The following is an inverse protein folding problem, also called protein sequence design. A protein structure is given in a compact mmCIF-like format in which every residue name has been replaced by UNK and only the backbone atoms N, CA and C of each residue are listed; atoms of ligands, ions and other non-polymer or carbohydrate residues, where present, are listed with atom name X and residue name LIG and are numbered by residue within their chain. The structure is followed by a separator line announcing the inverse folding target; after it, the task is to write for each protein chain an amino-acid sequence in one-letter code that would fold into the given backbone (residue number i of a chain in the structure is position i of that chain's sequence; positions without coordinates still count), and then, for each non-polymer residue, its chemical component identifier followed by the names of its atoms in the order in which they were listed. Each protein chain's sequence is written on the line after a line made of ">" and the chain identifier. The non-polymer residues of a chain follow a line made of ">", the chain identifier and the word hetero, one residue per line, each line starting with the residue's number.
data_IF_871502694839
#
_entry.id   IF_871502694839
#
_cell.length_a   1.000
_cell.length_b   1.000
_cell.length_c   1.000
_cell.angle_alpha   90.00
_cell.angle_beta   90.00
_cell.angle_gamma   90.00
#
_symmetry.space_group_name_H-M   'P 1'
#
loop_
_entity.id
_entity.type
_entity.pdbx_description
1 polymer ?
#
# COMPACT_ATOMS: atom_id res chain seq x y z
N UNK A 1 24.02 7.14 -4.47
CA UNK A 1 23.64 6.01 -3.52
C UNK A 1 24.49 5.26 -3.67
N UNK A 2 25.23 4.16 -2.84
CA UNK A 2 26.10 3.37 -2.59
C UNK A 2 25.40 2.12 -2.13
N UNK A 3 25.34 0.90 -2.03
CA UNK A 3 25.03 -0.75 -2.11
C UNK A 3 25.98 -0.52 -0.64
N UNK A 4 25.14 -0.72 0.32
CA UNK A 4 25.98 -0.81 1.87
C UNK A 4 25.88 -2.30 1.92
N UNK A 5 24.92 -3.03 2.10
CA UNK A 5 24.65 -4.43 2.39
C UNK A 5 23.70 -5.05 1.33
N UNK A 6 23.11 -6.09 1.47
CA UNK A 6 22.74 -7.81 0.69
C UNK A 6 21.67 -8.80 2.23
N UNK A 7 20.91 -8.44 2.38
CA UNK A 7 19.95 -9.20 3.54
C UNK A 7 19.82 -10.78 2.53
N UNK A 8 20.55 -12.22 3.42
CA UNK A 8 20.07 -12.91 2.15
C UNK A 8 18.97 -13.46 3.05
N UNK A 9 17.47 -13.78 2.06
CA UNK A 9 15.89 -14.03 2.71
C UNK A 9 15.80 -15.65 2.78
N UNK A 10 14.64 -16.34 3.47
CA UNK A 10 14.44 -17.86 3.37
C UNK A 10 13.41 -17.61 1.89
N UNK A 11 12.99 -16.74 1.40
CA UNK A 11 12.45 -17.18 0.25
C UNK A 11 12.30 -15.29 -0.77
N UNK A 12 11.83 -15.94 -2.17
CA UNK A 12 11.41 -14.18 -2.55
C UNK A 12 10.90 -13.89 -1.69
N UNK A 13 11.15 -11.94 -1.53
CA UNK A 13 9.79 -11.09 -0.90
C UNK A 13 9.23 -11.30 -1.97
N UNK A 14 8.54 -9.76 -1.44
CA UNK A 14 7.27 -8.93 -2.04
C UNK A 14 7.74 -7.49 -1.27
N UNK A 15 7.38 -7.12 -0.28
CA UNK A 15 7.57 -5.86 0.59
C UNK A 15 8.38 -5.68 1.93
N UNK A 16 9.37 -4.78 2.31
CA UNK A 16 10.01 -4.65 3.28
C UNK A 16 9.34 -3.65 4.18
N UNK A 17 9.70 -3.94 5.37
CA UNK A 17 8.98 -2.90 5.84
C UNK A 17 9.77 -2.37 7.32
N UNK A 18 10.40 -1.01 7.78
CA UNK A 18 10.84 -1.21 8.68
C UNK A 18 10.52 -0.50 10.20
N UNK A 19 10.81 -0.75 10.95
CA UNK A 19 10.42 -0.29 12.27
C UNK A 19 11.22 0.73 12.97
N UNK A 20 11.69 1.54 13.10
CA UNK A 20 12.40 2.71 14.13
C UNK A 20 12.23 2.50 15.27
N UNK A 21 11.01 2.06 15.55
CA UNK A 21 10.99 2.41 17.68
C UNK A 21 11.53 1.10 18.11
N UNK A 22 11.96 -0.68 17.37
CA UNK A 22 12.60 -1.42 18.02
C UNK A 22 13.70 -1.63 16.72
N UNK A 23 14.06 -0.80 15.80
CA UNK A 23 15.39 -1.24 15.30
C UNK A 23 15.02 -2.67 14.26
N UNK A 24 13.83 -2.81 13.79
CA UNK A 24 13.78 -4.13 12.84
C UNK A 24 13.20 -3.85 11.74
N UNK A 25 14.04 -4.95 10.59
CA UNK A 25 12.95 -5.26 9.41
C UNK A 25 12.40 -5.93 9.34
N UNK A 26 11.09 -5.68 8.49
CA UNK A 26 10.44 -6.84 8.37
C UNK A 26 9.49 -7.25 7.06
N UNK A 27 10.74 -8.37 6.40
CA UNK A 27 10.50 -8.83 5.08
C UNK A 27 9.29 -9.48 4.78
N UNK A 28 8.31 -9.32 4.13
CA UNK A 28 7.03 -9.99 3.62
C UNK A 28 7.60 -11.32 2.59
N UNK A 29 7.47 -12.61 2.82
CA UNK A 29 8.20 -13.16 2.12
C UNK A 29 7.00 -13.95 0.60
N UNK A 30 7.07 -14.05 -0.38
CA UNK A 30 5.53 -13.95 -1.13
C UNK A 30 5.81 -15.04 -1.65
N UNK A 31 6.56 -16.29 -1.57
CA UNK A 31 6.48 -17.52 -1.99
C UNK A 31 6.82 -18.51 -1.19
N UNK A 32 7.01 -18.02 0.32
CA UNK A 32 6.87 -18.95 1.36
C UNK A 32 6.21 -18.55 2.82
N UNK A 33 5.64 -18.76 3.35
CA UNK A 33 5.04 -18.80 4.61
C UNK A 33 5.89 -18.08 6.21
N UNK A 34 6.51 -16.89 5.56
CA UNK A 34 7.14 -16.55 6.21
C UNK A 34 7.10 -14.40 6.13
N UNK A 35 7.60 -14.10 7.56
CA UNK A 35 8.03 -13.14 7.25
C UNK A 35 9.19 -12.33 7.94
N UNK A 36 10.28 -12.31 7.78
CA UNK A 36 11.70 -12.44 7.87
C UNK A 36 11.85 -11.30 9.04
N UNK A 37 12.87 -11.66 10.04
CA UNK A 37 13.13 -10.34 10.34
C UNK A 37 14.39 -10.18 10.69
N UNK A 38 15.06 -8.37 10.76
CA UNK A 38 16.09 -8.60 10.89
C UNK A 38 16.66 -7.23 11.81
N UNK A 39 17.79 -7.46 12.41
CA UNK A 39 18.06 -5.87 12.77
C UNK A 39 18.44 -4.82 11.88
N UNK A 40 17.76 -3.32 12.24
CA UNK A 40 18.40 -2.55 11.44
C UNK A 40 19.66 -1.86 11.56
N UNK A 41 20.29 -2.04 12.59
CA UNK A 41 21.42 -1.56 12.58
C UNK A 41 22.52 -2.39 12.04
N UNK A 42 22.75 -3.74 12.68
CA UNK A 42 24.03 -5.06 12.10
C UNK A 42 23.22 -5.90 10.52
N UNK A 43 22.17 -5.57 11.14
CA UNK A 43 21.43 -6.48 9.45
C UNK A 43 21.38 -8.12 9.36
N UNK A 44 21.52 -8.33 10.86
CA UNK A 44 22.03 -9.70 11.09
C UNK A 44 20.01 -10.07 11.38
N UNK A 45 20.04 -11.51 10.41
CA UNK A 45 19.04 -11.84 10.90
C UNK A 45 18.36 -12.77 12.31
N UNK A 46 17.15 -12.27 12.67
CA UNK A 46 16.58 -12.26 14.15
C UNK A 46 15.69 -13.86 14.52
N UNK A 47 14.99 -13.58 13.06
CA UNK A 47 13.99 -14.98 12.92
C UNK A 47 13.17 -14.58 11.50
N UNK A 48 12.25 -16.23 11.34
CA UNK A 48 11.10 -15.93 10.85
C UNK A 48 9.83 -16.11 11.36
N UNK A 49 9.07 -15.78 11.07
CA UNK A 49 7.69 -15.39 11.77
C UNK A 49 7.12 -16.53 11.13
N UNK A 50 6.37 -17.42 11.56
CA UNK A 50 5.67 -18.18 10.37
C UNK A 50 4.14 -17.90 10.36
N UNK A 51 3.79 -17.53 9.43
CA UNK A 51 2.61 -17.32 8.92
C UNK A 51 1.78 -18.42 7.74
N UNK A 52 0.40 -18.10 7.57
CA UNK A 52 -0.56 -19.05 7.13
C UNK A 52 -0.39 -19.69 5.33
N UNK A 53 0.05 -18.64 4.70
CA UNK A 53 0.70 -18.42 3.85
C UNK A 53 1.49 -17.30 2.96
N UNK A 54 2.45 -17.11 1.64
CA UNK A 54 2.96 -16.06 1.27
C UNK A 54 2.55 -14.76 1.34
N UNK A 55 3.56 -13.98 2.07
CA UNK A 55 2.70 -12.23 2.35
C UNK A 55 2.81 -11.57 0.70
N UNK A 56 1.36 -10.59 0.35
CA UNK A 56 1.94 -9.75 -0.21
C UNK A 56 2.20 -8.34 -0.24
N UNK A 57 1.77 -8.09 1.02
CA UNK A 57 2.35 -6.51 1.70
C UNK A 57 3.10 -6.90 3.31
N UNK A 58 3.42 -6.33 3.69
CA UNK A 58 3.93 -5.61 5.34
C UNK A 58 4.06 -4.82 5.39
N UNK A 59 3.71 -4.05 6.84
CA UNK A 59 3.44 -2.70 7.28
C UNK A 59 3.96 -2.66 8.72
N UNK A 60 4.20 -1.35 8.94
CA UNK A 60 4.21 -1.30 10.48
C UNK A 60 3.28 -0.21 10.99
N UNK A 61 2.83 -0.64 11.79
CA UNK A 61 1.67 0.89 12.41
C UNK A 61 2.03 1.94 12.52
N UNK A 62 1.31 2.97 12.45
CA UNK A 62 2.14 4.50 13.05
C UNK A 62 2.66 4.77 14.28
N UNK A 63 2.23 3.68 15.32
CA UNK A 63 2.93 4.03 16.62
C UNK A 63 4.19 2.94 16.79
N UNK A 64 4.33 2.32 15.43
CA UNK A 64 5.46 1.20 16.04
C UNK A 64 5.45 0.04 16.97
N UNK A 65 4.00 -0.51 17.44
CA UNK A 65 3.57 -1.54 18.38
C UNK A 65 3.29 -2.65 17.32
N UNK A 66 2.94 -2.33 16.19
CA UNK A 66 1.88 -3.30 15.62
C UNK A 66 2.79 -4.00 13.72
N UNK A 67 3.13 -4.84 13.72
CA UNK A 67 3.38 -5.45 12.11
C UNK A 67 2.38 -5.82 11.43
N UNK A 68 1.89 -5.24 10.33
CA UNK A 68 0.54 -6.43 9.88
C UNK A 68 0.90 -6.92 8.70
N UNK A 69 0.83 -7.87 8.28
CA UNK A 69 1.06 -8.80 7.11
C UNK A 69 -0.42 -9.15 6.66
N UNK A 70 -0.62 -8.71 4.79
CA UNK A 70 -1.30 -8.98 3.96
C UNK A 70 -0.86 -10.64 3.57
N UNK A 71 -1.36 -11.25 3.83
CA UNK A 71 -1.78 -12.55 3.32
C UNK A 71 -1.90 -12.93 1.58
N UNK A 72 -1.25 -13.83 0.75
CA UNK A 72 -1.54 -14.16 -0.62
C UNK A 72 -1.88 -15.15 -1.09
N UNK A 73 -2.46 -16.30 -0.01
CA UNK A 73 -3.08 -17.56 -0.79
C UNK A 73 -4.50 -17.31 -0.99
N UNK A 74 -5.12 -18.19 -1.36
CA UNK A 74 -6.37 -18.33 -2.34
C UNK A 74 -7.61 -18.53 -1.32
N UNK A 75 -7.20 -18.86 -0.73
CA UNK A 75 -8.50 -19.34 0.98
C UNK A 75 -8.07 -18.89 2.07
N UNK A 76 -7.35 -17.85 2.46
CA UNK A 76 -6.77 -17.07 3.95
C UNK A 76 -6.83 -15.98 3.29
N UNK A 77 -7.23 -14.96 3.21
CA UNK A 77 -7.20 -13.82 2.62
C UNK A 77 -7.50 -13.29 3.65
N UNK A 78 -6.44 -12.88 4.53
CA UNK A 78 -6.45 -12.08 5.95
C UNK A 78 -5.04 -11.44 6.11
N UNK A 79 -5.68 -10.40 6.76
CA UNK A 79 -4.51 -9.58 7.70
C UNK A 79 -3.82 -10.15 8.65
N UNK A 80 -2.80 -10.82 8.95
CA UNK A 80 -1.59 -11.02 10.15
C UNK A 80 -1.50 -10.14 10.95
N UNK A 81 -1.82 -9.73 12.15
CA UNK A 81 -1.17 -8.48 12.82
C UNK A 81 -0.23 -9.55 14.29
N UNK A 82 0.91 -8.91 13.89
CA UNK A 82 2.13 -8.91 14.73
C UNK A 82 2.08 -7.87 15.83
N UNK A 83 2.39 -8.73 17.21
CA UNK A 83 3.18 -8.08 18.27
C UNK A 83 4.53 -7.36 18.01
N UNK A 84 5.12 -6.36 17.69
CA UNK A 84 6.21 -5.85 17.43
C UNK A 84 7.06 -5.96 18.42
N UNK A 85 6.67 -6.40 20.00
CA UNK A 85 7.58 -5.92 20.90
C UNK A 85 8.05 -7.79 21.14
N UNK A 86 7.12 -8.44 20.61
CA UNK A 86 7.32 -10.25 20.89
C UNK A 86 7.68 -10.73 19.35
N UNK A 87 7.26 -10.15 18.08
CA UNK A 87 7.62 -10.46 17.28
C UNK A 87 6.13 -12.25 16.88
N UNK A 88 5.02 -12.13 18.01
CA UNK A 88 4.15 -13.24 18.07
C UNK A 88 3.21 -12.36 17.43
N UNK A 89 2.29 -13.25 16.74
CA UNK A 89 0.79 -13.31 16.02
C UNK A 89 0.19 -13.33 16.78
N UNK A 90 -0.43 -12.26 16.94
CA UNK A 90 -1.85 -11.61 18.36
C UNK A 90 -3.12 -11.73 17.75
N UNK A 91 -3.39 -11.67 16.33
CA UNK A 91 -4.63 -11.45 15.83
C UNK A 91 -4.76 -11.59 13.92
N UNK A 92 -5.87 -12.10 13.79
CA UNK A 92 -6.38 -12.07 12.29
C UNK A 92 -7.62 -11.33 12.12
N UNK A 93 -7.45 -10.51 11.00
CA UNK A 93 -8.58 -9.76 10.24
C UNK A 93 -8.86 -10.40 8.81
N UNK A 94 -9.77 -10.73 8.87
CA UNK A 94 -10.75 -10.93 7.40
C UNK A 94 -11.11 -9.45 7.06
N UNK A 95 -11.11 -9.61 5.44
CA UNK A 95 -11.82 -8.39 4.36
C UNK A 95 -13.19 -9.22 3.55
N UNK A 96 -13.93 -9.41 4.06
CA UNK A 96 -15.28 -9.87 3.69
C UNK A 96 -15.42 -8.85 2.56
N UNK A 97 -16.27 -9.37 1.45
CA UNK A 97 -16.92 -8.38 0.24
C UNK A 97 -18.50 -8.59 0.80
N UNK A 98 -18.95 -7.85 -0.17
CA UNK A 98 -20.46 -7.72 -0.14
C UNK A 98 -20.98 -8.83 -0.86
N UNK A 99 -20.51 -10.15 -1.08
CA UNK A 99 -20.87 -11.56 -1.16
C UNK A 99 -20.65 -12.32 -0.24
N UNK A 100 -19.93 -11.64 0.69
CA UNK A 100 -19.55 -12.53 1.98
C UNK A 100 -18.31 -13.38 1.92
N UNK A 101 -17.48 -13.40 0.62
CA UNK A 101 -16.61 -14.07 0.35
C UNK A 101 -15.06 -13.34 1.16
N UNK A 102 -14.08 -14.00 1.06
CA UNK A 102 -13.09 -13.38 2.10
C UNK A 102 -11.53 -13.07 0.59
N UNK A 103 -11.05 -12.28 0.83
CA UNK A 103 -10.75 -11.35 -0.25
C UNK A 103 -9.29 -11.44 -0.12
N UNK A 104 -8.46 -11.51 -0.80
CA UNK A 104 -7.14 -11.68 -0.41
C UNK A 104 -6.67 -9.76 -0.12
N UNK A 105 -5.62 -9.33 0.32
CA UNK A 105 -5.00 -8.16 0.54
C UNK A 105 -4.41 -8.09 -0.24
N UNK A 106 -4.34 -6.70 -0.44
CA UNK A 106 -3.14 -6.15 -1.25
C UNK A 106 -2.64 -4.84 -0.51
N UNK A 107 -2.63 -3.93 -0.76
CA UNK A 107 -2.45 -2.55 0.07
C UNK A 107 -2.75 -2.34 1.04
N UNK A 108 -2.30 -1.80 1.83
CA UNK A 108 -2.77 -1.62 3.19
C UNK A 108 -2.18 -0.01 3.99
N UNK A 109 -2.88 0.68 4.14
CA UNK A 109 -2.55 2.16 4.51
C UNK A 109 -3.18 1.93 6.24
N UNK A 110 -2.65 3.17 6.80
CA UNK A 110 -3.42 3.58 8.26
C UNK A 110 -4.29 5.27 8.49
N UNK A 111 -4.88 5.06 9.43
CA UNK A 111 -5.27 6.22 9.75
C UNK A 111 -5.26 6.46 11.17
N UNK A 112 -4.05 7.36 11.55
CA UNK A 112 -4.02 7.89 12.81
C UNK A 112 -5.33 8.49 13.56
N UNK A 113 -5.13 8.13 15.07
CA UNK A 113 -5.95 8.45 16.04
C UNK A 113 -5.68 9.54 16.66
N UNK A 114 -6.54 10.17 17.35
CA UNK A 114 -5.22 11.94 17.57
C UNK A 114 -4.31 11.60 18.91
N UNK A 115 -4.07 10.41 19.26
CA UNK A 115 -3.19 10.19 20.12
C UNK A 115 -1.97 9.74 19.36
N UNK A 116 -2.35 9.93 17.92
CA UNK A 116 -0.51 8.95 16.79
C UNK A 116 -1.26 7.23 17.50
N UNK A 117 -1.76 6.87 17.66
CA UNK A 117 -2.00 5.13 17.38
C UNK A 117 -2.56 4.74 16.14
N UNK A 118 -2.75 4.07 15.52
CA UNK A 118 -3.71 3.40 15.17
C UNK A 118 -4.87 3.21 14.67
N UNK A 119 -5.96 3.87 14.30
CA UNK A 119 -7.17 4.00 14.43
C UNK A 119 -8.12 2.92 13.38
N UNK A 120 -7.54 3.22 12.35
CA UNK A 120 -8.38 2.23 10.76
C UNK A 120 -6.92 1.93 10.59
N UNK A 121 -7.54 0.49 9.84
CA UNK A 121 -7.25 0.10 8.29
C UNK A 121 -7.70 0.41 7.29
N UNK A 122 -6.76 1.06 5.72
CA UNK A 122 -7.51 0.72 4.83
C UNK A 122 -6.58 0.29 4.00
N UNK A 123 -7.53 -0.96 3.08
CA UNK A 123 -7.37 -2.07 2.40
C UNK A 123 -8.02 -1.93 1.04
N UNK A 124 -6.81 -2.77 0.00
CA UNK A 124 -7.00 -3.14 -1.27
C UNK A 124 -7.61 -4.90 -0.96
N UNK A 125 -8.58 -5.33 -1.66
CA UNK A 125 -8.49 -6.68 -1.67
C UNK A 125 -8.43 -7.43 -3.49
N UNK A 126 -8.38 -8.30 -3.67
CA UNK A 126 -8.61 -9.06 -5.21
C UNK A 126 -10.39 -9.01 -5.53
N UNK A 127 -10.70 -9.10 -6.47
CA UNK A 127 -11.86 -9.11 -7.06
C UNK A 127 -12.92 -8.25 -7.19
N UNK A 128 -12.26 -7.05 -5.79
CA UNK A 128 -12.91 -5.88 -5.87
C UNK A 128 -12.07 -4.53 -6.12
N UNK A 129 -13.06 -3.82 -6.77
CA UNK A 129 -12.67 -2.15 -7.34
C UNK A 129 -13.40 -1.54 -6.20
N UNK A 130 -12.81 -2.16 -4.96
CA UNK A 130 -13.06 -0.95 -3.82
C UNK A 130 -11.72 -0.56 -2.57
N UNK A 131 -11.87 0.16 -1.40
CA UNK A 131 -10.97 -0.20 -0.54
C UNK A 131 -12.09 -0.34 0.54
N UNK A 132 -11.71 -1.02 1.71
CA UNK A 132 -12.17 -1.33 2.73
C UNK A 132 -11.88 -0.79 3.98
N UNK A 133 -12.22 -0.22 4.54
CA UNK A 133 -12.25 0.87 6.07
C UNK A 133 -12.48 -0.67 7.05
N UNK A 134 -11.65 -0.43 7.65
CA UNK A 134 -11.21 -1.54 8.90
C UNK A 134 -11.14 -0.80 9.96
N UNK A 135 -12.12 -1.04 11.00
CA UNK A 135 -11.77 -0.53 12.75
C UNK A 135 -10.36 -1.42 13.30
N UNK A 136 -9.93 -0.56 14.13
CA UNK A 136 -8.56 -0.94 14.07
C UNK A 136 -8.57 -2.56 15.75
N UNK A 137 -10.32 -1.62 16.46
CA UNK A 137 -9.75 -2.07 17.60
C UNK A 137 -10.35 -3.22 17.78
N UNK A 138 -11.57 -3.56 16.82
CA UNK A 138 -12.28 -4.61 16.42
C UNK A 138 -11.96 -5.60 15.65
N UNK A 139 -11.47 -5.11 14.38
CA UNK A 139 -11.07 -5.62 13.49
C UNK A 139 -11.94 -5.95 12.19
N UNK A 140 -13.19 -5.11 12.59
CA UNK A 140 -14.51 -5.58 11.64
C UNK A 140 -14.48 -4.31 10.27
N UNK A 141 -14.77 -4.97 9.33
CA UNK A 141 -14.78 -3.89 8.36
C UNK A 141 -16.26 -3.24 8.29
N UNK A 142 -16.07 -1.50 8.40
CA UNK A 142 -17.37 -0.84 8.50
C UNK A 142 -17.53 -0.63 7.51
N UNK A 143 -17.23 -0.33 6.08
CA UNK A 143 -17.37 -0.28 5.01
C UNK A 143 -16.42 -0.26 3.68
N UNK A 144 -16.62 -0.48 2.54
CA UNK A 144 -15.74 -0.60 1.58
C UNK A 144 -16.23 0.73 0.81
N UNK A 145 -15.56 1.55 0.57
CA UNK A 145 -15.50 2.66 -0.64
C UNK A 145 -15.28 2.36 -1.86
N UNK A 146 -16.33 2.21 -2.62
CA UNK A 146 -16.29 2.03 -3.87
C UNK A 146 -16.96 3.44 -4.95
N UNK A 147 -15.43 3.71 -5.49
CA UNK A 147 -16.17 4.38 -6.78
C UNK A 147 -17.06 4.59 -7.77
N UNK A 148 -17.33 5.76 -8.06
CA UNK A 148 -18.29 6.03 -9.02
C UNK A 148 -18.60 4.83 -10.23
N UNK A 149 -19.99 3.93 -11.00
CA UNK A 149 -19.38 2.89 -11.52
C UNK A 149 -19.31 3.81 -12.78
N UNK A 150 -18.13 3.15 -13.85
CA UNK A 150 -17.96 3.62 -14.97
C UNK A 150 -18.95 2.51 -16.00
N UNK A 151 -19.35 3.02 -17.30
CA UNK A 151 -19.56 2.17 -18.26
C UNK A 151 -18.53 0.71 -18.53
N UNK A 152 -18.83 -0.18 -18.64
CA UNK A 152 -18.14 -1.26 -19.30
C UNK A 152 -16.99 -1.21 -20.26
N UNK A 153 -17.62 -0.44 -21.27
CA UNK A 153 -16.59 -0.35 -22.46
C UNK A 153 -15.28 1.14 -22.25
N UNK A 154 -15.59 1.69 -21.01
CA UNK A 154 -14.43 2.60 -20.05
C UNK A 154 -13.59 1.54 -19.28
N UNK A 155 -13.86 0.27 -19.42
CA UNK A 155 -12.75 -0.29 -17.71
C UNK A 155 -11.62 -0.77 -18.88
N UNK A 156 -10.88 -1.10 -18.48
CA UNK A 156 -9.39 -1.58 -19.02
C UNK A 156 -10.09 -3.05 -18.84
N UNK A 157 -9.43 -3.72 -20.25
CA UNK A 157 -9.62 -5.42 -20.37
C UNK A 157 -8.26 -6.02 -19.86
N UNK A 158 -7.24 -5.57 -19.78
CA UNK A 158 -6.07 -5.60 -18.94
C UNK A 158 -6.00 -5.87 -17.21
N UNK A 159 -7.32 -5.30 -16.88
CA UNK A 159 -7.62 -5.62 -15.30
C UNK A 159 -8.33 -6.54 -14.57
N UNK A 160 -8.60 -8.03 -15.31
CA UNK A 160 -8.55 -8.90 -14.97
C UNK A 160 -7.40 -9.74 -14.04
N UNK A 161 -6.52 -9.20 -14.08
CA UNK A 161 -4.94 -9.56 -13.08
C UNK A 161 -5.03 -9.89 -11.31
N UNK A 162 -6.75 -10.14 -11.34
CA UNK A 162 -7.03 -10.27 -9.58
C UNK A 162 -6.71 -9.12 -8.90
N UNK A 163 -6.48 -7.72 -9.27
CA UNK A 163 -6.50 -7.14 -8.44
C UNK A 163 -7.04 -5.05 -9.31
N UNK A 164 -8.37 -5.57 -9.29
CA UNK A 164 -8.67 -3.84 -9.96
C UNK A 164 -8.06 -2.41 -9.52
N UNK A 165 -8.05 -2.42 -8.09
CA UNK A 165 -7.45 -1.95 -7.23
C UNK A 165 -5.84 -1.79 -7.03
N UNK A 166 -4.66 -1.30 -7.07
CA UNK A 166 -3.45 -1.60 -6.68
C UNK A 166 -2.48 -0.81 -6.28
N UNK A 167 -3.10 0.73 -5.84
CA UNK A 167 -2.03 1.93 -5.30
C UNK A 167 -3.15 2.43 -4.54
N UNK A 168 -2.45 2.29 -3.02
CA UNK A 168 -3.26 3.19 -2.20
C UNK A 168 -2.09 3.99 -0.99
N UNK A 169 -2.52 5.46 -0.84
CA UNK A 169 -2.04 6.12 -0.21
C UNK A 169 -3.01 7.17 0.36
N UNK A 170 -2.72 7.44 1.80
CA UNK A 170 -3.06 8.57 2.72
C UNK A 170 -2.27 9.78 2.44
N UNK A 171 -2.57 11.14 2.40
CA UNK A 171 -1.99 12.42 2.40
C UNK A 171 -1.38 12.36 3.90
N UNK A 172 0.21 13.21 3.38
CA UNK A 172 0.79 13.30 4.34
C UNK A 172 0.49 14.58 5.39
N UNK A 173 -0.94 14.63 5.23
CA UNK A 173 -1.34 15.89 5.80
C UNK A 173 -2.15 15.31 6.72
N UNK A 174 -3.11 14.10 6.27
CA UNK A 174 -3.92 13.25 6.83
C UNK A 174 -5.38 14.02 6.34
N UNK A 175 -5.64 14.40 5.15
CA UNK A 175 -6.39 15.31 4.79
C UNK A 175 -7.70 14.48 3.80
N UNK A 176 -6.92 13.73 3.34
CA UNK A 176 -7.25 12.47 2.40
C UNK A 176 -6.94 11.16 1.98
N UNK A 177 -8.10 10.22 1.55
CA UNK A 177 -6.76 9.11 0.90
C UNK A 177 -7.18 9.22 -0.70
N UNK A 178 -6.19 8.77 -1.58
CA UNK A 178 -6.11 7.86 -2.85
C UNK A 178 -6.10 6.65 -3.02
N UNK A 179 -6.98 6.26 -3.94
CA UNK A 179 -6.65 5.05 -4.53
C UNK A 179 -6.52 4.54 -5.62
N UNK A 180 -5.55 3.89 -6.46
CA UNK A 180 -5.36 3.39 -8.20
C UNK A 180 -6.50 2.59 -8.44
N UNK A 181 -7.08 3.10 -9.72
CA UNK A 181 -8.08 1.62 -10.13
C UNK A 181 -7.23 1.37 -11.81
N UNK A 182 -7.15 0.07 -11.78
CA UNK A 182 -6.38 -0.66 -13.11
C UNK A 182 -7.34 -0.49 -13.85
N UNK A 183 -8.61 -1.25 -13.48
CA UNK A 183 -10.08 -1.53 -13.90
C UNK A 183 -10.37 -0.23 -14.68
N UNK A 184 -10.22 1.24 -14.23
CA UNK A 184 -10.83 2.37 -14.59
C UNK A 184 -10.18 3.43 -15.36
N UNK A 185 -8.50 3.14 -15.20
CA UNK A 185 -7.43 3.91 -15.58
C UNK A 185 -7.64 5.20 -14.75
N UNK A 186 -7.92 5.07 -13.79
CA UNK A 186 -8.09 5.95 -12.74
C UNK A 186 -7.28 6.22 -11.66
N UNK A 187 -7.09 7.37 -10.54
CA UNK A 187 -7.22 7.38 -9.29
C UNK A 187 -8.48 8.69 -8.94
N UNK A 188 -8.67 7.70 -7.75
CA UNK A 188 -9.77 8.31 -7.08
C UNK A 188 -9.53 8.66 -5.75
N UNK A 189 -10.58 9.92 -4.98
CA UNK A 189 -9.99 10.64 -3.59
C UNK A 189 -11.06 10.50 -2.70
N UNK A 190 -11.12 10.34 -1.65
CA UNK A 190 -11.84 10.39 -0.34
C UNK A 190 -11.08 11.27 0.70
N UNK A 191 -12.33 11.83 1.05
CA UNK A 191 -11.98 12.54 2.16
C UNK A 191 -11.28 12.25 3.55
N UNK A 192 -10.69 12.49 4.28
CA UNK A 192 -10.42 11.79 5.87
C UNK A 192 -11.15 13.33 6.93
N UNK A 193 -11.56 12.99 7.77
CA UNK A 193 -12.64 11.30 7.80
C UNK A 193 -13.61 10.75 7.59
N UNK A 194 -14.29 11.90 7.04
CA UNK A 194 -15.36 11.44 6.75
C UNK A 194 -15.68 10.50 5.09
N UNK A 195 -14.70 10.61 4.67
CA UNK A 195 -14.78 9.59 3.75
C UNK A 195 -16.09 9.74 2.04
N UNK A 196 -15.83 11.40 2.25
CA UNK A 196 -16.42 11.78 0.94
C UNK A 196 -15.63 11.90 -0.30
N UNK A 197 -16.53 11.60 -1.36
CA UNK A 197 -15.64 11.30 -2.47
C UNK A 197 -15.48 12.56 -3.16
N UNK A 198 -14.35 13.06 -3.12
CA UNK A 198 -13.49 14.08 -3.57
C UNK A 198 -13.81 14.26 -5.62
N UNK A 199 -13.51 13.00 -5.86
CA UNK A 199 -13.09 13.14 -7.49
C UNK A 199 -12.56 12.28 -7.96
N UNK A 200 -11.71 11.87 -9.21
CA UNK A 200 -10.90 11.16 -9.82
C UNK A 200 -10.62 11.65 -11.11
N UNK A 201 -9.14 11.11 -11.53
CA UNK A 201 -8.45 11.63 -12.33
C UNK A 201 -8.09 10.56 -13.52
N UNK A 202 -8.55 10.46 -14.37
CA UNK A 202 -8.04 9.34 -15.58
C UNK A 202 -6.93 9.68 -16.27
N UNK A 203 -5.82 8.73 -16.01
CA UNK A 203 -4.31 8.80 -15.43
C UNK A 203 -3.70 7.60 -16.48
N UNK A 204 -4.10 6.96 -16.83
CA UNK A 204 -4.19 5.82 -17.97
C UNK A 204 -3.86 4.51 -17.70
N UNK A 205 -3.47 3.46 -18.85
CA UNK A 205 -4.01 2.07 -18.21
C UNK A 205 -3.14 1.47 -17.23
N UNK A 206 -3.67 0.50 -17.13
CA UNK A 206 -3.00 -0.24 -15.72
C UNK A 206 -2.25 0.84 -15.10
N UNK A 207 -3.04 1.78 -13.90
CA UNK A 207 -2.55 2.63 -12.88
C UNK A 207 -2.00 2.07 -11.96
N UNK A 208 -1.15 1.79 -11.27
CA UNK A 208 -0.37 1.07 -10.30
C UNK A 208 -0.34 1.76 -8.82
N UNK A 209 0.90 1.83 -8.24
CA UNK A 209 1.14 2.75 -7.00
C UNK A 209 1.27 3.99 -7.51
N UNK A 210 1.35 4.83 -6.75
CA UNK A 210 1.09 6.12 -6.27
C UNK A 210 2.20 6.68 -5.29
N UNK A 211 2.49 8.08 -5.07
CA UNK A 211 2.98 8.09 -3.98
C UNK A 211 3.03 10.05 -3.72
N UNK A 212 2.48 10.70 -2.87
CA UNK A 212 2.26 12.24 -2.84
C UNK A 212 3.15 12.98 -2.53
N UNK A 213 3.64 14.03 -3.02
CA UNK A 213 4.54 15.13 -2.32
C UNK A 213 4.44 15.29 -0.62
N UNK A 214 5.25 15.47 -0.36
CA UNK A 214 5.54 15.90 1.40
C UNK A 214 4.35 16.80 1.84
N UNK A 215 3.56 17.63 1.09
CA UNK A 215 2.96 19.60 0.79
C UNK A 215 1.84 19.07 0.60
N UNK A 216 1.64 17.41 0.17
CA UNK A 216 0.43 16.93 0.07
C UNK A 216 -0.71 17.53 -1.31
N UNK A 217 -0.25 17.88 -2.15
CA UNK A 217 -0.41 18.72 -3.65
C UNK A 217 -0.66 18.28 -4.71
N UNK A 218 0.88 17.02 -4.66
CA UNK A 218 0.90 16.39 -6.04
C UNK A 218 1.00 14.94 -5.36
N UNK A 219 0.77 13.56 -6.41
CA UNK A 219 0.75 12.66 -6.72
C UNK A 219 0.96 12.36 -8.15
N UNK A 220 2.43 11.33 -7.61
CA UNK A 220 2.93 10.70 -8.77
C UNK A 220 2.10 9.29 -8.76
N UNK A 221 1.77 9.00 -10.07
CA UNK A 221 0.91 7.91 -10.39
C UNK A 221 1.97 6.98 -11.25
N UNK A 222 2.29 5.49 -11.71
CA UNK A 222 2.88 4.86 -11.89
C UNK A 222 1.88 4.24 -12.81
N UNK A 223 2.27 4.15 -14.54
CA UNK A 223 0.94 3.83 -15.11
C UNK A 223 1.63 2.61 -15.94
N UNK A 224 1.54 1.73 -15.47
CA UNK A 224 2.63 0.25 -15.82
C UNK A 224 1.77 -0.37 -17.28
N UNK A 225 0.52 0.52 -17.76
CA UNK A 225 0.20 -0.18 -18.96
C UNK A 225 0.27 1.00 -20.52
N UNK A 226 1.15 2.04 -19.78
CA UNK A 226 1.33 2.99 -21.05
C UNK A 226 3.51 3.75 -20.95
N UNK A 227 4.10 2.79 -20.32
CA UNK A 227 5.19 3.11 -19.75
C UNK A 227 5.89 4.58 -19.34
N UNK A 228 5.06 5.44 -18.47
CA UNK A 228 5.21 6.82 -18.39
C UNK A 228 4.49 6.51 -16.74
N UNK A 229 5.24 8.11 -16.11
CA UNK A 229 4.49 8.20 -14.65
C UNK A 229 3.94 9.48 -15.12
N UNK A 230 2.91 10.03 -14.11
CA UNK A 230 2.21 11.01 -14.26
C UNK A 230 2.53 11.94 -13.04
N UNK A 231 2.22 13.39 -13.08
CA UNK A 231 2.19 14.07 -11.60
C UNK A 231 0.62 14.61 -12.32
N UNK A 232 0.04 14.21 -10.94
CA UNK A 232 -1.09 14.56 -10.63
C UNK A 232 -1.39 15.78 -9.94
N UNK A 233 -2.26 17.06 -10.14
CA UNK A 233 -2.57 18.62 -9.41
C UNK A 233 -3.73 17.73 -8.65
N UNK A 234 -3.70 17.65 -6.92
CA UNK A 234 -5.19 16.99 -6.44
C UNK A 234 -5.79 18.20 -6.39
N UNK A 235 -6.04 19.36 -6.22
CA UNK A 235 -6.71 20.46 -5.64
C UNK A 235 -7.62 20.95 -7.45
N UNK A 236 -6.33 20.59 -8.27
CA UNK A 236 -7.51 20.63 -9.16
C UNK A 236 -7.89 19.97 -10.08
N UNK A 237 -7.57 18.62 -9.54
CA UNK A 237 -8.18 17.19 -10.43
C UNK A 237 -7.57 16.96 -11.34
N UNK A 238 -6.11 17.59 -12.34
CA UNK A 238 -5.90 17.10 -13.51
C UNK A 238 -4.14 16.77 -13.08
N UNK A 239 -3.70 16.37 -14.49
CA UNK A 239 -2.12 15.63 -14.89
C UNK A 239 -1.87 16.73 -15.53
N UNK A 240 -0.89 17.74 -14.84
CA UNK A 240 0.14 18.24 -14.99
C UNK A 240 1.36 18.05 -15.88
N UNK A 241 2.12 16.55 -15.85
CA UNK A 241 3.23 15.95 -16.03
C UNK A 241 2.96 14.78 -16.93
N UNK A 242 3.81 14.31 -17.90
CA UNK A 242 4.08 12.86 -18.21
C UNK A 242 5.37 13.04 -18.19
N UNK A 243 6.18 11.73 -17.28
CA UNK A 243 7.34 11.58 -17.37
C UNK A 243 7.60 10.03 -17.52
N UNK A 244 8.26 9.96 -19.32
CA UNK A 244 8.67 8.35 -19.85
C UNK A 244 9.50 7.98 -18.95
N UNK A 245 9.67 7.09 -17.94
CA UNK A 245 10.29 6.37 -17.39
C UNK A 245 11.07 4.80 -17.52
N UNK A 246 10.76 4.17 -18.70
CA UNK A 246 10.96 3.11 -19.01
C UNK A 246 10.00 2.21 -18.84
N UNK A 247 9.93 0.65 -19.26
CA UNK A 247 8.45 -0.35 -19.51
C UNK A 247 8.59 -0.60 -18.54
N UNK A 248 7.17 -0.58 -18.32
CA UNK A 248 6.21 -1.45 -16.50
C UNK A 248 6.34 -0.41 -15.76
N UNK A 249 6.41 1.06 -15.24
CA UNK A 249 6.84 1.41 -14.35
C UNK A 249 5.68 0.74 -13.06
N UNK A 250 6.15 0.47 -12.12
CA UNK A 250 5.14 -0.59 -11.01
C UNK A 250 4.95 0.44 -9.70
N UNK A 251 5.91 0.35 -9.40
CA UNK A 251 6.30 1.03 -7.94
C UNK A 251 7.10 2.46 -7.98
N UNK A 252 6.60 3.47 -7.25
CA UNK A 252 7.16 4.94 -7.25
C UNK A 252 7.07 5.87 -5.55
N UNK A 253 8.17 5.85 -5.26
CA UNK A 253 8.08 6.26 -3.78
C UNK A 253 8.44 8.03 -3.51
N UNK A 254 8.44 9.10 -3.22
CA UNK A 254 8.74 10.32 -2.68
C UNK A 254 9.92 10.19 -1.76
N UNK A 255 11.33 10.67 -2.09
CA UNK A 255 12.39 10.24 -0.79
C UNK A 255 12.32 12.28 -1.02
N UNK A 256 12.32 13.02 0.62
CA UNK A 256 12.90 13.94 0.77
C UNK A 256 14.31 13.86 0.46
N UNK A 257 15.20 14.20 0.19
CA UNK A 257 16.86 14.53 -0.17
C UNK A 257 16.87 16.24 1.08
N UNK A 258 18.23 15.91 1.72
CA UNK A 258 18.96 17.06 2.16
C UNK A 258 19.44 17.84 0.87
N UNK A 259 19.62 18.89 1.14
CA UNK A 259 19.91 19.78 -0.27
C UNK A 259 21.69 19.63 -0.70
N UNK A 260 22.36 19.30 0.88
CA UNK A 260 23.51 19.45 0.39
C UNK A 260 24.05 17.97 -0.57
N UNK A 261 22.99 17.08 -0.47
CA UNK A 261 23.27 15.76 -1.46
C UNK A 261 22.26 16.06 -2.56
N UNK A 262 21.96 17.08 -3.06
CA UNK A 262 21.38 16.95 -4.64
C UNK A 262 22.38 18.31 -5.19
N UNK A 263 23.54 19.15 -4.65
CA UNK A 263 24.01 19.91 -5.58
C UNK A 263 25.48 19.24 -5.96
N UNK A 264 25.79 17.77 -5.21
CA UNK A 264 27.00 17.28 -5.57
C UNK A 264 27.16 16.26 -6.89
N UNK A 265 25.98 16.67 -7.58
CA UNK A 265 25.37 16.26 -8.75
C UNK A 265 26.08 16.63 -10.22
N UNK A 266 27.12 17.39 -10.20
CA UNK A 266 28.36 17.61 -11.04
C UNK A 266 28.92 16.41 -11.73
#
# INVERSE_FOLDING_TARGET
>A
LQLVDRLELTARPNKAAYNEYNRKIYVGIASAPFVDVFDLDTHEQYESIRVPTGIHNVYVSLDGKWVVAGLNGRDEGSIQVIDASTDEIVREISLPGDDGEIHRVRPMMFIAAEDGSTEKILAQGTGVNGVWVVDWETGETEDILYPPPLPAWKRSAEANQGAPMHGLEVLPDGSALWASSRLDSRIYGWSLPDFEYIGAVEVGPAANWMSPTPDSKWMYVAVSGADYTVAVDLEKLEIVARMTVGAGPKRIDTAVLPLDRVENRD
#
